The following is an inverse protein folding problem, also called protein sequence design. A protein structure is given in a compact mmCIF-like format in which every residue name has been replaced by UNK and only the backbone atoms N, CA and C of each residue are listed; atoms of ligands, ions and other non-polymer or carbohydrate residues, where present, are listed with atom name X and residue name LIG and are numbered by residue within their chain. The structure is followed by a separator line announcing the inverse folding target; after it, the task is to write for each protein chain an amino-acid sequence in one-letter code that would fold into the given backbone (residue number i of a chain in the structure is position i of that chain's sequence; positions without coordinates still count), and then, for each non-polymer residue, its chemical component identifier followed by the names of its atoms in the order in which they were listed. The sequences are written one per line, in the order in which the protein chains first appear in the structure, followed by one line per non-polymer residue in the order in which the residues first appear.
data_IF_824533294393
#
_entry.id   IF_824533294393
#
_cell.length_a   1.000
_cell.length_b   1.000
_cell.length_c   1.000
_cell.angle_alpha   90.00
_cell.angle_beta   90.00
_cell.angle_gamma   90.00
#
_symmetry.space_group_name_H-M   'P 1'
#
loop_
_entity.id
_entity.type
_entity.pdbx_description
1 polymer ?
#
# COMPACT_ATOMS: atom_id res chain seq x y z
N UNK A 1 7.86 16.18 1.41
CA UNK A 1 6.75 15.91 1.92
C UNK A 1 5.94 16.69 1.96
N UNK A 2 5.54 17.73 3.19
CA UNK A 2 5.11 19.17 2.95
C UNK A 2 4.88 19.82 1.86
N UNK A 3 5.79 20.63 0.93
CA UNK A 3 5.77 20.91 -0.49
C UNK A 3 4.78 19.90 -1.13
N UNK A 4 4.01 18.89 -1.38
CA UNK A 4 2.78 18.00 -2.02
C UNK A 4 1.78 17.29 -1.40
N UNK A 5 1.81 17.32 0.43
CA UNK A 5 0.66 17.05 0.82
C UNK A 5 -0.16 18.50 1.52
N UNK A 6 0.73 19.54 1.51
CA UNK A 6 -0.16 20.90 2.02
C UNK A 6 -1.24 21.27 0.86
N UNK A 7 -1.80 20.58 0.24
CA UNK A 7 -2.80 21.42 -0.63
C UNK A 7 -3.65 22.53 0.06
N UNK A 8 -3.87 23.49 -0.85
CA UNK A 8 -4.97 24.44 -0.58
C UNK A 8 -6.49 23.98 -0.19
N UNK A 9 -8.00 24.42 0.10
CA UNK A 9 -8.85 23.88 -0.17
C UNK A 9 -9.24 23.72 -1.55
N UNK A 10 -10.04 22.93 -2.11
CA UNK A 10 -10.51 22.46 -3.59
C UNK A 10 -9.31 21.85 -4.34
N UNK A 11 -8.46 21.05 -4.28
CA UNK A 11 -7.45 20.52 -5.23
C UNK A 11 -6.64 19.45 -4.31
N UNK A 12 -7.41 18.90 -4.39
CA UNK A 12 -7.17 17.64 -3.11
C UNK A 12 -6.23 16.80 -4.11
N UNK A 13 -4.52 16.13 -3.03
CA UNK A 13 -3.66 15.35 -3.37
C UNK A 13 -4.12 13.95 -2.98
N UNK A 14 -3.56 13.12 -3.36
CA UNK A 14 -3.00 12.13 -2.37
C UNK A 14 -2.06 11.92 -2.49
N UNK A 15 -1.59 12.16 -1.17
CA UNK A 15 -0.16 11.78 -0.81
C UNK A 15 0.24 10.50 -0.28
N UNK A 16 0.94 9.93 -0.58
CA UNK A 16 1.56 8.60 -0.37
C UNK A 16 3.18 8.29 0.89
N UNK A 17 3.46 7.42 1.82
CA UNK A 17 4.53 7.47 2.05
C UNK A 17 5.68 7.84 1.40
N UNK A 18 7.09 8.61 1.91
CA UNK A 18 8.09 8.97 1.64
C UNK A 18 9.07 7.71 0.29
N UNK A 19 9.91 8.17 -0.45
CA UNK A 19 10.80 7.19 -1.22
C UNK A 19 9.71 5.98 -1.47
N UNK A 20 10.57 4.79 -1.77
CA UNK A 20 10.17 3.27 -2.63
C UNK A 20 9.03 3.01 -2.23
N UNK A 21 8.91 3.36 -0.44
CA UNK A 21 7.17 2.50 -0.66
C UNK A 21 5.93 3.81 -0.55
N UNK A 22 6.40 4.98 -1.01
CA UNK A 22 5.36 5.27 -1.41
C UNK A 22 5.42 5.25 -2.77
N UNK A 23 6.05 5.17 -3.30
CA UNK A 23 6.02 4.56 -4.99
C UNK A 23 5.34 3.50 -5.28
N UNK A 24 5.41 2.63 -4.36
CA UNK A 24 4.74 0.96 -4.54
C UNK A 24 3.09 1.09 -4.26
N UNK A 25 2.92 2.35 -3.09
CA UNK A 25 1.40 2.67 -2.46
C UNK A 25 0.77 3.12 -3.68
N UNK A 26 1.44 4.33 -4.39
CA UNK A 26 0.80 5.14 -5.16
C UNK A 26 0.31 4.03 -6.45
N UNK A 27 1.11 3.82 -7.20
CA UNK A 27 0.74 2.41 -7.85
C UNK A 27 -0.42 1.37 -7.22
N UNK A 28 -0.58 1.29 -6.43
CA UNK A 28 -1.52 -0.20 -5.60
C UNK A 28 -3.17 1.31 -5.43
N UNK A 29 -2.52 2.47 -4.96
CA UNK A 29 -3.86 3.34 -5.24
C UNK A 29 -4.64 3.74 -6.27
N UNK A 30 -3.91 3.85 -7.29
CA UNK A 30 -4.44 4.16 -9.00
C UNK A 30 -4.74 2.97 -9.80
N UNK A 31 -4.26 1.78 -8.64
CA UNK A 31 -4.99 0.63 -9.45
C UNK A 31 -5.84 -0.17 -8.94
N UNK A 32 -6.21 0.54 -7.41
CA UNK A 32 -7.80 0.42 -6.70
C UNK A 32 -8.54 1.34 -7.34
N UNK A 33 -8.38 2.26 -7.88
CA UNK A 33 -8.92 3.59 -9.02
C UNK A 33 -9.73 2.72 -10.10
N UNK A 34 -8.67 2.49 -10.77
CA UNK A 34 -8.88 1.32 -11.70
C UNK A 34 -9.88 0.37 -11.60
N UNK A 35 -9.69 -0.18 -11.02
CA UNK A 35 -10.59 -1.55 -10.11
C UNK A 35 -11.83 -1.54 -10.34
N UNK A 36 -12.46 0.27 -10.15
CA UNK A 36 -13.84 0.12 -9.86
C UNK A 36 -14.38 0.34 -10.83
N UNK A 37 -13.94 0.00 -12.08
CA UNK A 37 -14.57 0.04 -13.68
C UNK A 37 -13.80 -0.93 -14.13
N UNK A 38 -12.61 -1.79 -13.75
CA UNK A 38 -12.30 -3.16 -14.35
C UNK A 38 -12.17 -3.90 -13.07
N UNK A 39 -12.99 -5.31 -13.17
CA UNK A 39 -13.42 -6.60 -12.81
C UNK A 39 -12.02 -7.49 -12.98
N UNK A 40 -10.93 -7.40 -14.38
CA UNK A 40 -9.87 -8.04 -13.93
C UNK A 40 -8.41 -7.80 -13.13
N UNK A 41 -8.86 -6.14 -12.94
CA UNK A 41 -7.84 -5.67 -12.36
C UNK A 41 -8.34 -5.58 -11.07
N UNK A 42 -9.43 -5.43 -10.43
CA UNK A 42 -10.33 -6.41 -9.24
C UNK A 42 -9.52 -6.94 -8.78
N UNK A 43 -9.67 -8.48 -9.29
CA UNK A 43 -9.09 -9.63 -9.31
C UNK A 43 -8.12 -9.97 -8.41
N UNK A 44 -6.75 -9.21 -9.70
CA UNK A 44 -5.55 -9.25 -9.55
C UNK A 44 -5.59 -8.11 -8.35
N UNK A 45 -6.31 -7.50 -7.99
CA UNK A 45 -6.00 -6.53 -6.60
C UNK A 45 -5.58 -7.50 -5.44
N UNK A 46 -7.24 -8.31 -5.32
CA UNK A 46 -7.20 -8.64 -4.34
C UNK A 46 -6.69 -10.27 -3.82
N UNK A 47 -6.02 -10.96 -5.29
CA UNK A 47 -4.86 -11.60 -5.65
C UNK A 47 -3.54 -11.17 -4.76
N UNK A 48 -3.21 -10.66 -5.05
CA UNK A 48 -1.94 -9.54 -4.33
C UNK A 48 -1.99 -9.69 -3.00
N UNK A 49 -3.26 -8.90 -2.42
CA UNK A 49 -3.22 -8.86 -1.11
C UNK A 49 -3.40 -10.45 -0.21
N UNK A 50 -4.14 -11.06 -1.08
CA UNK A 50 -3.74 -12.29 -0.35
C UNK A 50 -2.55 -12.99 -0.46
N UNK A 51 -1.69 -12.77 -1.19
CA UNK A 51 -0.46 -13.46 -1.41
C UNK A 51 0.27 -12.63 -0.28
N UNK A 52 0.40 -11.39 -0.30
CA UNK A 52 1.18 -10.35 0.77
C UNK A 52 0.46 -10.88 2.11
N UNK A 53 -0.89 -11.14 2.81
CA UNK A 53 -1.15 -11.99 3.70
C UNK A 53 -0.73 -13.59 4.27
N UNK A 54 -0.89 -13.88 3.08
CA UNK A 54 -0.43 -15.43 2.95
C UNK A 54 1.46 -15.54 3.40
N UNK A 55 1.53 -14.80 2.95
CA UNK A 55 3.64 -14.65 3.23
C UNK A 55 4.02 -13.58 4.41
N UNK A 56 3.11 -13.19 5.28
CA UNK A 56 3.50 -12.75 6.31
C UNK A 56 3.19 -13.99 7.55
N UNK A 57 2.09 -14.37 7.03
CA UNK A 57 1.50 -15.64 7.93
C UNK A 57 2.60 -16.74 7.95
N UNK A 58 3.38 -17.04 6.75
CA UNK A 58 4.35 -17.84 6.44
C UNK A 58 5.62 -17.74 7.37
N UNK A 59 6.08 -16.79 8.14
CA UNK A 59 6.62 -15.43 9.08
C UNK A 59 7.08 -16.70 10.37
N UNK A 60 8.21 -16.87 10.08
CA UNK A 60 8.68 -17.22 11.93
C UNK A 60 9.00 -16.02 12.47
N UNK A 61 8.66 -15.93 13.67
CA UNK A 61 8.65 -14.82 14.90
C UNK A 61 10.23 -14.85 15.30
N UNK A 62 10.95 -14.11 15.76
CA UNK A 62 11.90 -14.52 16.07
C UNK A 62 12.12 -14.43 17.54
N UNK A 63 12.91 -15.66 18.12
CA UNK A 63 12.79 -16.05 19.45
C UNK A 63 12.77 -14.54 20.68
N UNK A 64 11.83 -14.49 21.47
CA UNK A 64 12.11 -13.35 22.84
C UNK A 64 12.78 -14.11 23.94
N UNK A 65 14.67 -14.11 23.42
CA UNK A 65 15.64 -13.84 24.50
C UNK A 65 15.63 -12.89 24.79
N UNK A 66 14.71 -11.94 26.12
CA UNK A 66 14.64 -10.87 26.84
C UNK A 66 16.18 -10.98 27.44
N UNK A 67 17.02 -10.03 26.72
CA UNK A 67 18.13 -9.67 28.19
C UNK A 67 17.02 -9.05 29.08
N UNK A 68 17.23 -9.27 30.16
CA UNK A 68 17.04 -8.46 31.91
C UNK A 68 18.46 -7.14 31.25
#
# INVERSE_FOLDING_TARGET
LLSIVQMPKGVPVGTLAIGKPGAANAALLAISILALQDSALRDRLCAWRAERRDEVLAQTLPSTENPE
#
